data_IF_112077602031
#
_entry.id   IF_112077602031
#
_cell.length_a   1.000
_cell.length_b   1.000
_cell.length_c   1.000
_cell.angle_alpha   90.00
_cell.angle_beta   90.00
_cell.angle_gamma   90.00
#
_symmetry.space_group_name_H-M   'P 1'
#
loop_
_entity.id
_entity.type
_entity.pdbx_description
1 polymer ?
#
# COMPACT_ATOMS: atom_id res chain seq x y z
N UNK A 1 7.72 -16.96 -2.64
CA UNK A 1 8.71 -16.21 -2.78
C UNK A 1 8.21 -14.75 -2.27
N UNK A 2 8.75 -14.12 -0.81
CA UNK A 2 8.20 -12.99 -0.26
C UNK A 2 8.85 -12.08 -1.19
N UNK A 3 7.67 -11.19 -1.45
CA UNK A 3 8.35 -9.34 -1.75
C UNK A 3 8.60 -8.73 -0.82
N UNK A 4 9.51 -7.62 -0.97
CA UNK A 4 9.95 -6.85 0.07
C UNK A 4 8.71 -5.47 0.21
N UNK A 5 8.93 -5.27 1.29
CA UNK A 5 7.64 -3.98 1.40
C UNK A 5 8.86 -2.80 1.84
N UNK A 6 8.37 -1.96 0.93
CA UNK A 6 9.32 -0.50 1.35
C UNK A 6 7.96 0.70 1.54
N UNK A 7 8.52 1.75 2.07
CA UNK A 7 7.88 2.45 2.65
C UNK A 7 8.71 3.74 2.23
N UNK A 8 7.83 4.66 1.17
CA UNK A 8 8.33 5.97 1.20
C UNK A 8 8.20 7.11 2.63
N UNK A 9 9.19 7.73 2.36
CA UNK A 9 8.89 8.58 3.59
C UNK A 9 7.44 9.62 3.98
N UNK A 10 7.51 9.49 2.68
CA UNK A 10 5.73 10.44 2.69
C UNK A 10 4.81 9.11 3.73
N UNK A 11 4.77 7.94 3.30
CA UNK A 11 4.24 6.88 3.83
C UNK A 11 4.42 6.49 5.26
N UNK A 12 5.83 6.66 5.52
CA UNK A 12 6.07 6.45 6.40
C UNK A 12 5.40 7.48 7.40
N UNK A 13 5.35 8.91 7.28
CA UNK A 13 4.98 10.17 7.86
C UNK A 13 3.14 9.54 8.06
N UNK A 14 2.80 9.35 7.56
CA UNK A 14 1.16 8.81 7.47
C UNK A 14 1.03 7.65 8.37
N UNK A 15 2.18 6.90 8.49
CA UNK A 15 1.73 5.33 9.31
C UNK A 15 2.27 6.30 10.65
N UNK A 16 3.08 7.14 10.91
CA UNK A 16 2.89 7.63 12.27
C UNK A 16 1.96 8.59 12.95
N UNK A 17 1.26 8.90 12.16
CA UNK A 17 0.13 9.89 12.12
C UNK A 17 -1.11 9.15 12.65
N UNK A 18 -1.23 7.70 12.22
CA UNK A 18 -2.48 7.01 12.92
C UNK A 18 -1.90 6.38 14.34
N UNK A 19 -3.22 6.29 14.59
CA UNK A 19 -2.73 5.59 16.09
C UNK A 19 -2.08 3.92 15.96
N UNK A 20 -1.98 3.44 16.95
CA UNK A 20 -0.61 2.40 17.10
C UNK A 20 -1.32 1.54 16.68
N UNK A 21 -2.71 0.60 16.60
CA UNK A 21 -3.02 0.21 16.60
C UNK A 21 -3.21 0.06 14.82
N UNK A 22 -4.01 0.73 14.48
CA UNK A 22 -3.96 0.91 12.56
C UNK A 22 -2.89 0.81 12.11
N UNK A 23 -1.15 1.34 12.75
CA UNK A 23 -0.66 1.46 11.99
C UNK A 23 0.25 0.01 11.93
N UNK A 24 -0.04 -0.83 13.23
CA UNK A 24 0.08 -2.15 13.23
C UNK A 24 -0.56 -2.96 12.14
N UNK A 25 -1.96 -2.76 12.25
CA UNK A 25 -2.77 -3.52 11.26
C UNK A 25 -2.01 -3.22 9.74
N UNK A 26 -1.43 -1.98 9.38
CA UNK A 26 -1.51 -1.79 7.95
C UNK A 26 -0.17 -2.68 7.77
N UNK A 27 1.10 -2.64 8.66
CA UNK A 27 2.59 -2.96 8.39
C UNK A 27 2.16 -4.90 8.75
N UNK A 28 1.60 -5.03 9.39
CA UNK A 28 1.16 -6.99 9.24
C UNK A 28 0.82 -7.42 8.09
N UNK A 29 -0.49 -6.56 7.77
CA UNK A 29 -1.00 -7.27 6.39
C UNK A 29 -0.21 -6.85 5.45
N UNK A 30 0.38 -6.01 4.94
CA UNK A 30 1.71 -5.79 4.10
C UNK A 30 2.25 -7.11 3.91
N UNK A 31 3.10 -7.15 5.29
CA UNK A 31 3.94 -8.06 5.48
C UNK A 31 3.82 -9.36 5.54
N UNK A 32 2.19 -10.09 5.89
CA UNK A 32 1.90 -11.50 6.52
C UNK A 32 1.05 -11.71 5.31
N UNK A 33 0.16 -10.84 4.41
CA UNK A 33 -0.71 -11.34 3.68
C UNK A 33 -0.69 -10.98 2.00
N UNK A 34 0.09 -9.65 2.05
CA UNK A 34 0.92 -9.24 0.44
C UNK A 34 2.00 -9.86 0.33
N UNK A 35 3.28 -9.51 0.96
CA UNK A 35 4.30 -9.67 0.73
C UNK A 35 4.95 -11.21 0.86
N UNK A 36 4.05 -11.90 0.90
CA UNK A 36 3.97 -13.64 0.74
C UNK A 36 3.55 -13.91 -0.37
N UNK A 37 2.40 -13.44 -1.19
CA UNK A 37 1.55 -13.79 -2.46
C UNK A 37 3.13 -14.33 -3.27
N UNK A 38 2.58 -15.11 -4.40
CA UNK A 38 3.25 -14.90 -5.00
C UNK A 38 2.88 -14.12 -6.61
N UNK A 39 2.07 -13.64 -6.53
CA UNK A 39 1.44 -12.62 -7.18
C UNK A 39 0.99 -11.33 -6.79
N UNK A 40 1.48 -10.08 -5.95
CA UNK A 40 0.71 -8.96 -5.50
C UNK A 40 -0.31 -8.61 -5.59
N UNK A 41 -0.70 -8.88 -7.32
CA UNK A 41 -1.74 -8.59 -8.22
C UNK A 41 -3.18 -9.55 -7.76
N UNK A 42 -2.90 -10.53 -7.21
CA UNK A 42 -3.99 -11.30 -7.10
C UNK A 42 -4.95 -10.99 -5.94
N UNK A 43 -4.46 -10.01 -5.53
CA UNK A 43 -5.62 -9.10 -4.44
C UNK A 43 -5.56 -7.69 -4.29
N UNK A 44 -6.05 -6.68 -3.81
CA UNK A 44 -6.49 -5.08 -4.18
C UNK A 44 -7.20 -4.97 -5.77
N UNK A 45 -6.46 -3.88 -6.13
CA UNK A 45 -7.26 -3.48 -6.97
C UNK A 45 -5.94 -2.51 -8.14
N UNK A 46 -6.48 -2.28 -9.47
CA UNK A 46 -5.36 -1.59 -10.03
C UNK A 46 -5.96 0.27 -9.83
N UNK A 47 -5.51 1.08 -9.86
CA UNK A 47 -5.85 2.60 -9.51
C UNK A 47 -6.32 3.04 -11.12
N UNK A 48 -7.30 3.52 -11.39
CA UNK A 48 -7.52 3.99 -12.50
C UNK A 48 -7.33 5.43 -12.90
N UNK A 49 -7.24 5.93 -13.71
CA UNK A 49 -6.57 6.96 -14.05
C UNK A 49 -5.31 7.48 -14.85
N UNK A 50 -5.26 8.34 -15.73
CA UNK A 50 -3.86 8.72 -16.15
C UNK A 50 -2.73 8.76 -15.61
N UNK A 51 -2.74 9.25 -14.04
CA UNK A 51 -1.90 9.13 -13.06
C UNK A 51 -1.43 7.96 -12.27
N UNK A 52 -2.67 7.64 -12.48
CA UNK A 52 -2.60 5.99 -11.28
C UNK A 52 -2.68 4.69 -11.64
N UNK A 53 -2.20 5.02 -12.80
CA UNK A 53 -2.72 3.57 -14.00
C UNK A 53 -1.39 2.62 -13.53
N UNK A 54 -0.61 3.19 -13.45
CA UNK A 54 0.54 1.92 -12.68
C UNK A 54 0.52 1.58 -11.37
N UNK A 55 -0.24 2.29 -10.21
CA UNK A 55 -0.68 1.58 -8.97
C UNK A 55 -1.50 0.84 -8.21
N UNK A 56 -1.39 0.21 -7.65
CA UNK A 56 -1.73 -0.68 -7.08
C UNK A 56 -2.65 -0.48 -5.47
N UNK A 57 -3.76 -0.55 -5.45
CA UNK A 57 -4.38 -0.25 -4.10
C UNK A 57 -5.06 -1.41 -3.23
N UNK A 58 -4.59 -1.98 -1.84
CA UNK A 58 -5.10 -2.98 -1.03
C UNK A 58 -5.71 -2.03 0.26
N UNK A 59 -6.67 -2.69 0.68
CA UNK A 59 -7.53 -1.73 2.19
C UNK A 59 -7.41 -2.79 3.17
N UNK A 60 -7.10 -2.27 3.96
CA UNK A 60 -7.02 -2.63 5.56
C UNK A 60 -7.57 -1.35 5.83
N UNK A 61 -8.53 -2.58 6.93
CA UNK A 61 -9.90 -1.87 6.96
C UNK A 61 -10.43 -0.34 6.70
N UNK A 62 -10.98 0.70 6.87
CA UNK A 62 -11.14 1.83 6.30
C UNK A 62 -9.82 2.44 5.45
N UNK A 63 -8.81 2.17 5.71
CA UNK A 63 -7.69 2.36 5.18
C UNK A 63 -7.08 2.01 3.55
N UNK A 64 -6.86 2.77 2.89
CA UNK A 64 -6.09 2.54 1.94
C UNK A 64 -4.69 2.61 1.67
N UNK A 65 -4.20 1.38 1.08
CA UNK A 65 -2.89 1.67 0.71
C UNK A 65 -2.54 1.88 -0.36
N UNK A 66 -1.62 2.81 -1.09
CA UNK A 66 -1.28 2.69 -2.09
C UNK A 66 0.02 2.70 -2.49
N UNK A 67 0.25 1.53 -3.79
CA UNK A 67 1.67 0.97 -3.71
C UNK A 67 2.13 0.96 -5.10
N UNK A 68 3.28 0.92 -5.46
CA UNK A 68 3.93 0.58 -6.50
C UNK A 68 4.55 -0.53 -6.81
N UNK A 69 3.83 -1.48 -7.32
CA UNK A 69 4.67 -3.03 -7.64
C UNK A 69 6.01 -2.88 -8.77
N UNK A 70 6.74 -3.09 -8.57
CA UNK A 70 8.00 -3.39 -9.09
C UNK A 70 8.82 -4.51 -9.18
N UNK A 71 7.95 -5.38 -10.40
CA UNK A 71 8.25 -6.46 -10.78
C UNK A 71 9.66 -7.20 -10.89
N UNK A 72 10.22 -6.24 -11.31
CA UNK A 72 12.14 -6.53 -11.45
C UNK A 72 13.11 -6.69 -10.23
N UNK A 73 12.68 -5.82 -8.99
CA UNK A 73 12.90 -5.69 -8.05
C UNK A 73 12.30 -6.75 -6.88
N UNK A 74 11.08 -7.38 -7.19
CA UNK A 74 10.66 -8.00 -6.31
C UNK A 74 10.02 -6.97 -5.07
N UNK A 75 10.10 -5.73 -5.32
CA UNK A 75 9.70 -4.57 -3.99
C UNK A 75 8.14 -4.24 -4.60
N UNK A 76 7.51 -4.21 -3.51
CA UNK A 76 6.08 -3.55 -3.27
C UNK A 76 6.20 -2.43 -2.56
N UNK A 77 6.16 -0.94 -3.04
CA UNK A 77 6.87 0.34 -2.74
C UNK A 77 5.48 1.23 -2.05
N UNK A 78 5.10 0.98 -0.75
CA UNK A 78 4.70 1.62 -0.65
C UNK A 78 4.31 3.35 -0.42
N UNK A 79 3.71 4.20 -0.97
CA UNK A 79 3.78 5.25 -1.46
C UNK A 79 2.76 6.20 -0.59
N UNK A 80 1.49 5.90 -0.43
CA UNK A 80 0.43 6.48 0.27
C UNK A 80 -0.30 5.78 1.25
N UNK A 81 -0.45 6.03 2.26
CA UNK A 81 -1.81 5.76 3.26
C UNK A 81 -2.36 6.37 3.91
N UNK A 82 -3.52 5.92 3.92
CA UNK A 82 -4.74 7.20 4.17
C UNK A 82 -6.35 6.55 4.13
N UNK A 83 -7.22 7.13 4.86
CA UNK A 83 -8.38 6.82 5.03
C UNK A 83 -8.88 7.20 3.34
N UNK A 84 -10.21 6.73 2.89
CA UNK A 84 -10.80 6.66 2.06
C UNK A 84 -10.54 7.84 1.39
N UNK A 85 -11.06 8.75 1.98
CA UNK A 85 -11.49 10.36 1.48
C UNK A 85 -10.01 10.56 1.22
N UNK A 86 -9.33 10.53 2.35
CA UNK A 86 -8.05 11.56 2.40
C UNK A 86 -7.33 11.12 1.00
N UNK A 87 -7.31 9.74 0.89
CA UNK A 87 -6.12 9.14 -0.19
C UNK A 87 -6.83 9.89 -1.81
N UNK A 88 -7.83 10.26 -1.93
CA UNK A 88 -8.63 10.22 -3.35
C UNK A 88 -8.22 12.07 -3.26
N UNK A 89 -8.32 12.36 -2.11
CA UNK A 89 -8.59 14.03 -2.36
C UNK A 89 -7.67 14.77 -2.84
N UNK A 90 -7.43 15.66 -3.67
CA UNK A 90 -6.56 16.54 -4.49
C UNK A 90 -5.80 15.69 -5.25
N UNK A 91 -6.11 14.45 -5.86
CA UNK A 91 -5.78 13.80 -7.26
C UNK A 91 -6.24 14.16 -8.39
#
# INVERSE_FOLDING_TARGET
MPWTIKYTESAQCQLKKLDKSAALRVLDYMDERIGILADPRSAGKNLVGPRMGSYWRYRVGDLRVICDIQDQTVVILVIEIGHRREVYRGR
#
